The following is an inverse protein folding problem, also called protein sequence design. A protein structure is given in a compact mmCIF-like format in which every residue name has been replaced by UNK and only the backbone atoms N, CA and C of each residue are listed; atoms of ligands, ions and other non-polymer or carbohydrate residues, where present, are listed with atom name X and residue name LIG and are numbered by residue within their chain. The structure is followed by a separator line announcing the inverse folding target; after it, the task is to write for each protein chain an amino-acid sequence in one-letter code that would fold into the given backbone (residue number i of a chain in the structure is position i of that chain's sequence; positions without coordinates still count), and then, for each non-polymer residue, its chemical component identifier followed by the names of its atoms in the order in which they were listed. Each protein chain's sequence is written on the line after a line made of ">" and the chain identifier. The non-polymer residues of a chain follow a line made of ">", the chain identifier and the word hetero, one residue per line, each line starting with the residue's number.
data_IF_922033711888
#
_entry.id   IF_922033711888
#
_cell.length_a   1.000
_cell.length_b   1.000
_cell.length_c   1.000
_cell.angle_alpha   90.00
_cell.angle_beta   90.00
_cell.angle_gamma   90.00
#
_symmetry.space_group_name_H-M   'P 1'
#
loop_
_entity.id
_entity.type
_entity.pdbx_description
1 polymer ?
#
# COMPACT_ATOMS: atom_id res chain seq x y z
N UNK A 1 48.23 21.67 23.11
CA UNK A 1 48.55 22.77 22.53
C UNK A 1 48.56 22.80 21.20
N UNK A 2 48.22 23.57 20.11
CA UNK A 2 48.24 23.00 19.11
C UNK A 2 46.94 22.51 18.26
N UNK A 3 46.54 22.93 17.47
CA UNK A 3 46.02 24.34 16.76
C UNK A 3 44.65 24.04 15.52
N UNK A 4 44.00 25.28 15.81
CA UNK A 4 43.16 25.47 15.11
C UNK A 4 43.73 25.79 13.32
N UNK A 5 43.64 25.50 12.68
CA UNK A 5 43.26 25.44 11.11
C UNK A 5 43.01 24.91 10.34
N UNK A 6 42.42 24.98 9.53
CA UNK A 6 41.70 25.11 7.83
C UNK A 6 40.19 24.53 7.67
N UNK A 7 39.31 25.15 8.10
CA UNK A 7 38.44 25.39 7.55
C UNK A 7 38.52 26.41 6.09
N UNK A 8 38.91 25.77 4.97
CA UNK A 8 38.57 26.68 3.58
C UNK A 8 37.59 26.42 2.91
N UNK A 9 36.45 27.18 3.12
CA UNK A 9 35.78 27.62 1.94
C UNK A 9 35.95 27.21 0.48
N UNK A 10 35.19 26.37 0.10
CA UNK A 10 35.03 26.09 -0.97
C UNK A 10 34.05 27.73 -1.46
N UNK A 11 34.36 28.08 -2.22
CA UNK A 11 33.34 29.36 -3.03
C UNK A 11 32.51 28.68 -4.22
N UNK A 12 31.53 28.63 -4.38
CA UNK A 12 30.68 28.02 -5.41
C UNK A 12 30.54 29.76 -6.44
N UNK A 13 31.14 29.26 -7.39
CA UNK A 13 31.14 30.39 -8.26
C UNK A 13 30.07 30.04 -8.92
N UNK A 14 29.20 31.47 -8.97
CA UNK A 14 28.31 31.82 -9.70
C UNK A 14 28.40 32.05 -11.39
N UNK A 15 28.70 31.16 -12.39
CA UNK A 15 28.84 31.40 -13.48
C UNK A 15 26.71 31.92 -14.11
N UNK A 16 27.00 33.26 -14.26
CA UNK A 16 25.68 33.94 -15.14
C UNK A 16 25.61 33.48 -16.42
N UNK A 17 25.51 32.63 -17.17
CA UNK A 17 25.57 32.36 -18.58
C UNK A 17 24.14 32.60 -19.01
N UNK A 18 23.66 34.43 -19.39
CA UNK A 18 22.68 35.03 -20.16
C UNK A 18 22.62 34.61 -21.71
N UNK A 19 21.94 33.45 -21.62
CA UNK A 19 21.31 33.07 -23.21
C UNK A 19 20.06 33.80 -23.45
N UNK A 20 19.85 34.92 -24.03
CA UNK A 20 18.39 35.68 -24.79
C UNK A 20 18.34 34.92 -25.90
N UNK A 21 17.51 33.65 -26.23
CA UNK A 21 16.86 33.55 -27.33
C UNK A 21 15.28 33.40 -27.43
N UNK A 22 15.17 34.27 -27.95
CA UNK A 22 13.29 34.41 -28.62
C UNK A 22 13.04 33.21 -29.19
N UNK A 23 12.69 32.27 -28.96
CA UNK A 23 11.76 31.42 -30.12
C UNK A 23 10.15 30.87 -29.14
N UNK A 24 9.51 31.39 -29.25
CA UNK A 24 8.02 30.86 -28.63
C UNK A 24 8.24 29.14 -28.93
N UNK A 25 8.06 28.85 -27.51
CA UNK A 25 7.96 27.37 -27.33
C UNK A 25 6.85 27.16 -26.49
N UNK A 26 5.58 27.07 -26.91
CA UNK A 26 4.41 26.44 -26.11
C UNK A 26 5.21 25.78 -24.94
N UNK A 27 4.93 26.28 -23.99
CA UNK A 27 5.13 25.41 -22.49
C UNK A 27 4.58 24.20 -22.54
N UNK A 28 4.91 22.82 -23.23
CA UNK A 28 4.28 21.52 -22.85
C UNK A 28 4.33 21.47 -21.80
N UNK A 29 3.41 21.71 -20.74
CA UNK A 29 2.95 21.44 -19.66
C UNK A 29 2.91 19.81 -19.55
N UNK A 30 3.79 19.36 -19.37
CA UNK A 30 3.53 18.03 -19.25
C UNK A 30 3.37 17.88 -17.66
N UNK A 31 1.67 17.78 -18.41
CA UNK A 31 1.15 17.02 -16.47
C UNK A 31 1.89 15.90 -16.54
N UNK A 32 2.59 15.46 -15.71
CA UNK A 32 2.70 14.25 -15.59
C UNK A 32 1.47 13.47 -14.79
N UNK A 33 0.93 12.57 -16.22
CA UNK A 33 -0.37 12.10 -15.84
C UNK A 33 0.14 10.83 -15.43
N UNK A 34 0.12 11.23 -14.17
CA UNK A 34 -0.65 9.43 -13.32
C UNK A 34 -0.62 8.73 -13.94
N UNK A 35 0.00 7.27 -14.24
CA UNK A 35 0.03 6.46 -14.95
C UNK A 35 -1.43 6.22 -15.26
N UNK A 36 -2.05 5.73 -15.98
CA UNK A 36 -3.65 5.31 -15.75
C UNK A 36 -3.71 4.40 -14.57
N UNK A 37 -4.12 3.77 -14.06
CA UNK A 37 -4.48 3.62 -12.23
C UNK A 37 -5.11 2.97 -13.03
N UNK A 38 -5.08 1.57 -13.82
CA UNK A 38 -6.01 0.76 -14.27
C UNK A 38 -6.32 0.15 -12.62
N UNK A 39 -7.82 0.82 -12.54
CA UNK A 39 -8.48 0.48 -11.61
C UNK A 39 -8.82 -0.84 -11.19
N UNK A 40 -7.93 -1.59 -10.35
CA UNK A 40 -8.33 -2.76 -10.27
C UNK A 40 -9.29 -2.70 -9.23
N UNK A 41 -10.22 -2.99 -9.09
CA UNK A 41 -11.71 -3.18 -8.04
C UNK A 41 -10.54 -3.35 -6.87
N UNK A 42 -11.27 -3.26 -6.01
CA UNK A 42 -10.43 -3.39 -4.21
C UNK A 42 -11.22 -4.93 -4.35
N UNK A 43 -11.76 -5.61 -5.04
CA UNK A 43 -12.04 -7.28 -5.05
C UNK A 43 -12.56 -7.23 -6.44
N UNK A 44 -11.55 -8.63 -6.86
CA UNK A 44 -12.20 -9.55 -8.51
C UNK A 44 -13.24 -10.26 -8.08
N UNK A 45 -14.56 -9.71 -8.25
CA UNK A 45 -15.31 -10.16 -8.50
C UNK A 45 -15.69 -11.77 -9.53
N UNK A 46 -14.69 -11.32 -10.53
CA UNK A 46 -14.41 -12.76 -11.71
C UNK A 46 -14.11 -13.65 -11.47
N UNK A 47 -13.04 -13.41 -10.14
CA UNK A 47 -12.44 -14.44 -9.50
C UNK A 47 -13.25 -14.79 -8.28
N UNK A 48 -13.80 -13.99 -7.37
CA UNK A 48 -14.17 -14.61 -6.77
C UNK A 48 -15.54 -15.68 -7.28
N UNK A 49 -16.51 -15.34 -8.12
CA UNK A 49 -17.43 -16.06 -9.22
C UNK A 49 -16.80 -17.12 -9.11
N UNK A 50 -15.41 -17.17 -10.22
CA UNK A 50 -14.92 -18.75 -10.08
C UNK A 50 -14.82 -19.33 -9.21
N UNK A 51 -14.02 -18.99 -7.89
CA UNK A 51 -14.35 -20.01 -6.60
C UNK A 51 -14.94 -19.99 -5.94
N UNK A 52 -16.57 -19.41 -5.93
CA UNK A 52 -17.51 -20.09 -5.63
C UNK A 52 -18.44 -20.90 -6.29
N UNK A 53 -18.12 -20.92 -7.79
CA UNK A 53 -18.50 -21.66 -8.70
C UNK A 53 -20.26 -20.64 -8.90
N UNK A 54 -20.04 -19.64 -8.69
CA UNK A 54 -21.02 -18.98 -9.62
C UNK A 54 -22.33 -18.67 -8.31
N UNK A 55 -22.04 -19.56 -7.05
CA UNK A 55 -23.01 -19.17 -5.64
C UNK A 55 -22.91 -17.50 -5.32
N UNK A 56 -23.88 -16.88 -5.04
CA UNK A 56 -24.22 -15.37 -5.10
C UNK A 56 -24.34 -15.16 -3.39
N UNK A 57 -25.09 -16.32 -2.78
CA UNK A 57 -25.30 -16.39 -1.43
C UNK A 57 -23.92 -16.89 -0.78
N UNK A 58 -23.18 -17.91 -1.07
CA UNK A 58 -21.95 -18.28 -0.59
C UNK A 58 -20.63 -16.76 -0.98
N UNK A 59 -20.94 -16.25 -1.87
CA UNK A 59 -19.70 -14.86 -2.47
C UNK A 59 -20.17 -13.39 -1.23
N UNK A 60 -21.39 -13.69 -1.01
CA UNK A 60 -21.94 -12.65 0.23
C UNK A 60 -20.96 -12.73 1.34
N UNK A 61 -21.55 -14.00 1.87
CA UNK A 61 -20.87 -14.81 2.82
C UNK A 61 -19.21 -14.50 3.59
N UNK A 62 -18.80 -14.90 2.27
CA UNK A 62 -17.28 -14.96 2.16
C UNK A 62 -16.85 -13.37 2.10
N UNK A 63 -17.39 -12.28 1.24
CA UNK A 63 -17.03 -10.91 1.61
C UNK A 63 -17.56 -10.26 2.62
N UNK A 64 -18.45 -10.82 3.17
CA UNK A 64 -19.10 -10.65 5.17
C UNK A 64 -17.84 -11.09 6.24
N UNK A 65 -17.20 -11.86 5.58
CA UNK A 65 -16.33 -12.66 6.50
C UNK A 65 -14.91 -12.02 6.31
N UNK A 66 -14.51 -12.03 5.37
CA UNK A 66 -13.73 -11.26 5.12
C UNK A 66 -13.50 -9.98 5.18
N UNK A 67 -14.52 -9.30 5.55
CA UNK A 67 -14.43 -7.42 6.01
C UNK A 67 -14.35 -7.67 7.63
N UNK A 68 -14.97 -8.59 8.02
CA UNK A 68 -14.80 -8.61 9.76
C UNK A 68 -13.35 -9.04 9.96
N UNK A 69 -12.96 -10.30 9.29
CA UNK A 69 -11.54 -10.47 9.38
C UNK A 69 -10.42 -9.68 9.41
N UNK A 70 -10.65 -8.34 8.32
CA UNK A 70 -9.57 -7.15 8.47
C UNK A 70 -9.62 -6.63 9.96
N UNK A 71 -10.71 -5.83 10.18
CA UNK A 71 -10.46 -5.71 11.21
C UNK A 71 -9.82 -6.44 12.49
N UNK A 72 -9.64 -7.71 12.75
CA UNK A 72 -9.05 -8.36 13.53
C UNK A 72 -7.90 -8.51 13.52
N UNK A 73 -7.36 -8.94 12.23
CA UNK A 73 -6.33 -9.51 11.86
C UNK A 73 -5.33 -7.93 12.12
N UNK A 74 -5.88 -6.63 11.41
CA UNK A 74 -5.29 -5.73 11.38
C UNK A 74 -4.70 -4.74 13.15
N UNK A 75 -5.67 -5.15 13.99
CA UNK A 75 -6.22 -4.74 15.36
C UNK A 75 -4.69 -5.96 15.80
N UNK A 76 -4.46 -6.98 15.60
CA UNK A 76 -3.54 -8.23 16.05
C UNK A 76 -2.39 -7.51 15.05
N UNK A 77 -2.40 -7.04 14.02
CA UNK A 77 -0.33 -6.39 14.04
C UNK A 77 -0.50 -5.40 14.22
N UNK A 78 -1.37 -4.69 14.94
CA UNK A 78 -1.14 -3.21 15.74
C UNK A 78 -0.28 -3.71 16.75
N UNK A 79 -1.25 -4.55 17.83
CA UNK A 79 -1.19 -4.57 19.08
C UNK A 79 -0.46 -5.85 19.33
N UNK A 80 -0.14 -6.74 18.53
CA UNK A 80 0.54 -7.96 19.18
C UNK A 80 1.83 -7.95 18.83
N UNK A 81 2.73 -8.74 19.75
CA UNK A 81 4.32 -9.04 19.51
C UNK A 81 4.20 -9.29 17.89
N UNK A 82 6.05 -9.64 17.29
CA UNK A 82 6.09 -9.81 16.41
C UNK A 82 5.39 -10.86 15.77
N UNK A 83 5.86 -12.19 16.47
CA UNK A 83 5.28 -12.94 16.08
C UNK A 83 3.58 -13.73 15.43
N UNK A 84 3.06 -13.01 16.36
CA UNK A 84 1.37 -12.96 16.54
C UNK A 84 1.08 -12.25 15.08
N UNK A 85 1.97 -10.97 15.35
CA UNK A 85 1.54 -10.15 14.27
C UNK A 85 2.06 -10.31 12.74
N UNK A 86 2.87 -11.37 12.62
CA UNK A 86 3.42 -12.18 11.09
C UNK A 86 2.29 -12.87 11.32
N UNK A 87 1.82 -13.78 11.66
CA UNK A 87 0.98 -14.96 11.54
C UNK A 87 -0.35 -13.80 11.27
N UNK A 88 -0.63 -13.08 11.92
CA UNK A 88 -1.86 -12.57 11.71
C UNK A 88 -1.89 -11.63 10.19
N UNK A 89 -0.89 -11.14 9.74
CA UNK A 89 -0.77 -10.60 8.12
C UNK A 89 -0.37 -11.84 7.37
N UNK A 90 0.30 -13.12 7.71
CA UNK A 90 0.25 -13.92 6.89
C UNK A 90 -1.26 -14.49 6.62
N UNK A 91 -2.31 -15.07 7.75
CA UNK A 91 -3.37 -15.01 7.14
C UNK A 91 -4.26 -14.65 6.61
N UNK A 92 -4.49 -12.90 7.12
CA UNK A 92 -5.29 -12.29 6.06
C UNK A 92 -4.33 -12.13 4.73
N UNK A 93 -2.92 -12.51 4.32
CA UNK A 93 -2.63 -12.51 2.68
C UNK A 93 -3.69 -13.59 2.03
N UNK A 94 -3.33 -14.62 2.63
CA UNK A 94 -4.06 -15.92 2.42
C UNK A 94 -5.72 -15.38 2.26
N UNK A 95 -6.65 -14.88 3.32
CA UNK A 95 -7.73 -14.58 2.89
C UNK A 95 -7.94 -13.75 2.32
N UNK A 96 -7.02 -12.70 1.84
CA UNK A 96 -7.54 -11.56 0.35
C UNK A 96 -7.65 -12.36 -0.66
N UNK A 97 -6.33 -13.16 -0.92
CA UNK A 97 -6.37 -14.03 -2.03
C UNK A 97 -7.58 -14.95 -2.51
N UNK A 98 -7.83 -15.63 -1.36
CA UNK A 98 -9.03 -16.35 -1.41
C UNK A 98 -9.93 -15.74 -2.17
N UNK A 99 -10.49 -14.39 -1.85
CA UNK A 99 -11.99 -13.16 -2.54
C UNK A 99 -11.31 -12.49 -3.65
N UNK A 100 -9.98 -12.23 -4.00
CA UNK A 100 -9.64 -11.77 -5.39
C UNK A 100 -8.88 -10.39 -4.40
N UNK A 101 -9.18 -10.20 -2.95
CA UNK A 101 -8.74 -8.74 -2.57
C UNK A 101 -7.33 -8.58 -2.86
N UNK A 102 -6.58 -9.03 -4.03
CA UNK A 102 -5.66 -8.49 -4.16
C UNK A 102 -4.64 -7.44 -3.86
N UNK A 103 -4.96 -6.33 -3.65
CA UNK A 103 -4.34 -5.29 -3.35
C UNK A 103 -4.00 -5.30 -1.88
N UNK A 104 -5.23 -6.20 -0.71
CA UNK A 104 -4.63 -6.13 0.50
C UNK A 104 -3.41 -7.52 0.39
N UNK A 105 -3.51 -8.40 -0.03
CA UNK A 105 -3.09 -9.39 -0.07
C UNK A 105 -1.15 -9.07 -0.60
N UNK A 106 -1.13 -8.07 -1.30
CA UNK A 106 0.12 -7.63 -1.93
C UNK A 106 0.81 -6.62 -0.81
N UNK A 107 -0.07 -5.95 0.11
CA UNK A 107 0.34 -5.41 1.27
C UNK A 107 0.47 -6.26 2.65
N UNK A 108 -0.67 -7.32 2.75
CA UNK A 108 0.18 -7.59 4.00
C UNK A 108 1.19 -8.74 3.86
N UNK A 109 2.26 -8.57 2.38
CA UNK A 109 2.63 -9.96 2.36
C UNK A 109 3.71 -8.65 2.66
N UNK A 110 4.01 -7.53 2.25
CA UNK A 110 5.04 -6.32 2.44
C UNK A 110 4.75 -6.57 4.05
N UNK A 111 4.08 -6.37 5.11
CA UNK A 111 3.87 -6.06 6.29
C UNK A 111 4.81 -7.87 7.14
N UNK A 112 4.43 -8.60 6.52
CA UNK A 112 4.65 -10.40 6.68
C UNK A 112 6.21 -10.16 6.60
N UNK A 113 6.77 -9.69 5.34
CA UNK A 113 8.39 -9.50 4.91
C UNK A 113 8.89 -8.93 5.71
N UNK A 114 8.16 -7.74 6.30
CA UNK A 114 9.04 -6.51 7.75
C UNK A 114 8.99 -6.82 8.88
N UNK A 115 8.26 -7.64 9.13
CA UNK A 115 8.21 -8.20 10.33
C UNK A 115 9.28 -9.56 10.20
N UNK A 116 9.23 -10.00 9.14
CA UNK A 116 9.99 -11.56 9.67
C UNK A 116 11.54 -10.87 9.14
N UNK A 117 11.99 -9.94 9.07
CA UNK A 117 13.23 -9.47 9.07
C UNK A 117 13.31 -8.24 9.93
N UNK A 118 12.41 -7.55 10.50
CA UNK A 118 13.03 -7.01 11.57
C UNK A 118 11.80 -6.70 12.59
N UNK A 119 11.91 -7.71 13.83
CA UNK A 119 10.69 -7.56 14.49
C UNK A 119 10.21 -6.35 15.08
N UNK A 120 10.21 -5.37 14.83
CA UNK A 120 9.21 -3.93 15.36
C UNK A 120 8.75 -3.28 14.16
N UNK A 121 7.63 -3.11 14.50
CA UNK A 121 6.68 -1.76 13.55
C UNK A 121 7.35 -0.44 13.78
N UNK A 122 8.10 -0.09 14.77
CA UNK A 122 8.42 1.19 14.99
C UNK A 122 9.51 1.71 13.80
N UNK A 123 9.59 0.70 12.90
CA UNK A 123 10.69 1.22 12.04
C UNK A 123 9.92 2.09 10.76
N UNK A 124 10.50 3.06 10.43
CA UNK A 124 9.24 3.62 9.74
C UNK A 124 8.80 2.90 8.43
N UNK A 125 9.91 2.00 7.95
CA UNK A 125 9.45 1.07 6.59
C UNK A 125 8.24 0.43 7.03
N UNK A 126 8.50 -0.44 8.03
CA UNK A 126 7.30 -1.34 8.73
C UNK A 126 6.28 -0.82 9.16
N UNK A 127 5.91 0.88 9.28
CA UNK A 127 4.89 1.57 9.27
C UNK A 127 3.92 1.92 8.21
N UNK A 128 5.08 2.08 6.51
CA UNK A 128 4.53 2.84 5.96
C UNK A 128 3.98 1.58 5.15
N UNK A 129 4.66 0.41 5.30
CA UNK A 129 3.84 -0.98 5.00
C UNK A 129 2.59 -1.22 5.77
N UNK A 130 2.12 -1.18 7.09
CA UNK A 130 1.26 -1.11 7.35
C UNK A 130 -0.05 -0.29 7.18
N UNK A 131 0.56 1.25 6.96
CA UNK A 131 0.20 2.19 6.80
C UNK A 131 -1.02 2.26 5.41
N UNK A 132 -0.17 1.32 4.35
CA UNK A 132 -0.91 0.64 2.92
C UNK A 132 -1.57 -0.45 2.96
N UNK A 133 -1.33 -1.16 3.95
CA UNK A 133 -2.30 -2.84 4.21
C UNK A 133 -3.59 -1.85 4.91
N UNK A 134 -3.12 -1.03 5.57
CA UNK A 134 -4.50 -0.43 6.38
C UNK A 134 -5.46 0.29 4.94
N UNK A 135 -4.72 1.10 4.47
CA UNK A 135 -5.51 1.89 3.06
C UNK A 135 -6.06 0.80 2.11
N UNK A 136 -5.64 -0.21 1.96
CA UNK A 136 -6.19 -1.16 0.82
C UNK A 136 -6.99 -1.94 1.46
N UNK A 137 -7.33 -2.35 2.59
CA UNK A 137 -8.17 -3.23 3.67
C UNK A 137 -9.34 -1.87 3.71
N UNK A 138 -9.11 -0.95 4.14
CA UNK A 138 -10.34 0.25 3.94
C UNK A 138 -11.13 0.14 2.72
N UNK A 139 -9.74 0.38 1.59
CA UNK A 139 -10.79 0.04 0.37
C UNK A 139 -11.71 -1.23 -0.29
N UNK A 140 -10.80 -2.20 0.10
CA UNK A 140 -11.85 -3.25 0.41
C UNK A 140 -12.82 -3.89 0.94
N UNK A 141 -13.23 -3.22 2.02
CA UNK A 141 -14.01 -2.86 2.96
C UNK A 141 -15.71 -2.43 2.53
N UNK A 142 -15.17 -1.33 1.90
CA UNK A 142 -15.73 -0.09 1.13
C UNK A 142 -16.49 -0.60 0.11
N UNK A 143 -15.61 -0.94 -0.60
CA UNK A 143 -16.43 -1.82 -1.93
C UNK A 143 -17.11 -3.25 -1.48
N UNK A 144 -16.84 -3.74 -0.61
CA UNK A 144 -17.81 -4.77 -0.16
C UNK A 144 -18.63 -4.54 0.31
N UNK A 145 -19.10 -3.32 1.43
CA UNK A 145 -20.28 -2.98 1.90
C UNK A 145 -20.91 -2.45 1.01
N UNK A 146 -20.33 -1.67 -0.25
CA UNK A 146 -21.02 -1.26 -1.39
C UNK A 146 -22.19 -2.46 -2.28
N UNK A 147 -20.96 -3.43 -2.11
CA UNK A 147 -21.56 -4.73 -2.92
C UNK A 147 -22.57 -5.60 -2.28
N UNK A 148 -22.73 -5.66 -0.88
CA UNK A 148 -23.65 -6.64 0.32
C UNK A 148 -25.21 -5.15 0.23
N UNK A 149 -24.78 -3.74 0.09
CA UNK A 149 -26.07 -2.93 0.06
C UNK A 149 -26.78 -3.40 -1.05
N UNK A 150 -26.28 -3.97 -2.39
CA UNK A 150 -26.52 -3.71 -3.65
C UNK A 150 -27.15 -4.79 -4.38
N UNK A 151 -26.81 -6.30 -2.90
CA UNK A 151 -28.22 -7.12 -3.63
C UNK A 151 -28.88 -7.42 -2.76
#
# INVERSE_FOLDING_TARGET
>A
MVSQAAIRKIAVTRSSISLRSHIGTREIVMTASAPPVFGHSPIDMVYLARQSGGDHELEQELLALFADQCIRHLDTIRQAGTEAGCDAAHTLKGAARAIGAWQVADAAEQVEKALSVQPSLREPAAQQDLSALCAAAEQARAAISALLKAA
#
